data_IF_803525141902
#
_entry.id   IF_803525141902
#
_cell.length_a   1.000
_cell.length_b   1.000
_cell.length_c   1.000
_cell.angle_alpha   90.00
_cell.angle_beta   90.00
_cell.angle_gamma   90.00
#
_symmetry.space_group_name_H-M   'P 1'
#
loop_
_entity.id
_entity.type
_entity.pdbx_description
1 polymer ?
#
# COMPACT_ATOMS: atom_id res chain seq x y z
N UNK A 1 9.35 -17.01 -12.54
CA UNK A 1 9.00 -16.00 -13.57
C UNK A 1 9.83 -15.67 -14.96
N UNK A 2 10.89 -15.09 -14.39
CA UNK A 2 12.18 -14.65 -14.80
C UNK A 2 13.25 -15.17 -14.33
N UNK A 3 13.65 -15.76 -15.27
CA UNK A 3 14.96 -16.76 -14.24
C UNK A 3 16.17 -15.63 -14.69
N UNK A 4 16.07 -14.72 -13.43
CA UNK A 4 17.23 -14.02 -12.84
C UNK A 4 18.61 -14.53 -12.14
N UNK A 5 19.14 -14.41 -12.54
CA UNK A 5 20.68 -14.11 -11.51
C UNK A 5 19.91 -13.72 -10.14
N UNK A 6 20.71 -14.45 -8.72
CA UNK A 6 20.40 -14.05 -7.37
C UNK A 6 20.67 -12.41 -7.08
N UNK A 7 21.29 -12.35 -7.72
CA UNK A 7 22.49 -10.95 -7.33
C UNK A 7 21.40 -9.83 -8.05
N UNK A 8 20.94 -10.01 -9.14
CA UNK A 8 20.01 -9.21 -10.31
C UNK A 8 18.52 -9.18 -9.46
N UNK A 9 18.34 -9.95 -8.73
CA UNK A 9 17.09 -9.96 -8.39
C UNK A 9 17.01 -9.54 -6.62
N UNK A 10 17.95 -9.28 -6.44
CA UNK A 10 18.61 -8.72 -5.07
C UNK A 10 18.44 -7.05 -5.31
N UNK A 11 18.95 -6.65 -6.58
CA UNK A 11 19.14 -4.85 -6.65
C UNK A 11 17.81 -4.78 -6.96
N UNK A 12 17.25 -5.30 -7.79
CA UNK A 12 15.27 -5.81 -8.06
C UNK A 12 14.97 -5.24 -7.11
N UNK A 13 14.94 -6.22 -5.89
CA UNK A 13 14.13 -5.63 -4.58
C UNK A 13 14.69 -4.93 -3.87
N UNK A 14 16.03 -3.96 -3.81
CA UNK A 14 16.48 -3.09 -3.14
C UNK A 14 15.84 -1.87 -3.56
N UNK A 15 15.62 -1.53 -4.87
CA UNK A 15 14.67 -0.73 -5.59
C UNK A 15 13.00 0.05 -5.03
N UNK A 16 12.82 -1.36 -4.29
CA UNK A 16 11.29 -0.81 -3.78
C UNK A 16 11.80 -0.41 -2.46
N UNK A 17 12.84 -0.75 -1.43
CA UNK A 17 12.99 -0.16 -0.13
C UNK A 17 13.24 1.56 -0.45
N UNK A 18 13.53 1.85 -1.97
CA UNK A 18 14.36 3.28 -2.21
C UNK A 18 12.48 3.55 -2.43
N UNK A 19 11.61 3.32 -3.27
CA UNK A 19 10.14 3.83 -3.41
C UNK A 19 9.46 4.16 -2.12
N UNK A 20 9.85 3.45 -0.90
CA UNK A 20 8.88 3.47 -0.17
C UNK A 20 9.97 4.56 0.80
N UNK A 21 10.73 5.17 0.86
CA UNK A 21 11.30 6.39 1.51
C UNK A 21 10.96 7.62 0.49
N UNK A 22 10.33 7.56 -0.46
CA UNK A 22 9.28 8.61 -1.52
C UNK A 22 8.17 8.22 -0.86
N UNK A 23 7.43 7.08 -1.11
CA UNK A 23 6.00 7.12 -1.07
C UNK A 23 5.25 7.32 0.20
N UNK A 24 5.90 7.19 1.23
CA UNK A 24 5.07 7.94 2.70
C UNK A 24 4.80 8.18 2.84
N UNK A 25 6.11 9.42 2.76
CA UNK A 25 5.86 10.88 2.89
C UNK A 25 4.88 11.44 1.95
N UNK A 26 4.91 10.94 0.65
CA UNK A 26 4.26 11.33 -0.24
C UNK A 26 2.49 11.32 0.01
N UNK A 27 2.16 10.20 0.53
CA UNK A 27 1.08 9.78 0.81
C UNK A 27 0.28 10.91 2.00
N UNK A 28 1.35 11.26 2.83
CA UNK A 28 0.69 12.44 3.54
C UNK A 28 0.60 13.68 3.06
N UNK A 29 1.53 14.00 1.87
CA UNK A 29 1.19 15.03 0.98
C UNK A 29 0.18 14.87 0.22
N UNK A 30 -0.13 14.04 -0.41
CA UNK A 30 -1.32 13.55 -1.54
C UNK A 30 -2.81 14.25 -0.22
N UNK A 31 -2.66 13.71 0.76
CA UNK A 31 -3.74 13.68 1.29
C UNK A 31 -3.85 15.24 2.28
N UNK A 32 -3.21 16.33 2.04
CA UNK A 32 -2.83 17.37 2.58
C UNK A 32 -3.54 18.00 1.58
N UNK A 33 -2.98 17.76 0.36
CA UNK A 33 -3.21 18.61 -0.82
C UNK A 33 -4.73 18.29 -1.55
N UNK A 34 -5.05 17.00 -1.12
CA UNK A 34 -6.99 16.37 -1.64
C UNK A 34 -7.36 17.40 -0.85
N UNK A 35 -7.41 17.78 0.47
CA UNK A 35 -8.08 18.15 1.55
C UNK A 35 -8.96 17.01 2.38
N UNK A 36 -8.56 15.78 1.84
CA UNK A 36 -9.86 14.74 2.56
C UNK A 36 -9.02 13.40 3.01
N UNK A 37 -8.82 13.40 4.07
CA UNK A 37 -8.26 11.80 4.50
C UNK A 37 -8.47 10.73 4.18
N UNK A 38 -10.07 10.91 4.09
CA UNK A 38 -11.08 9.76 3.70
C UNK A 38 -10.83 9.61 2.27
N UNK A 39 -10.85 10.59 1.66
CA UNK A 39 -10.63 10.31 -0.18
C UNK A 39 -9.59 9.68 -0.54
N UNK A 40 -8.75 10.74 -0.07
CA UNK A 40 -6.96 10.27 0.08
C UNK A 40 -6.74 8.31 -0.05
N UNK A 41 -7.10 7.91 1.18
CA UNK A 41 -6.97 6.25 1.75
C UNK A 41 -7.98 5.56 0.93
N UNK A 42 -9.34 6.10 0.41
CA UNK A 42 -9.98 5.26 -0.85
C UNK A 42 -9.39 4.94 -2.03
N UNK A 43 -8.82 6.37 -2.35
CA UNK A 43 -8.01 5.99 -3.63
C UNK A 43 -6.99 5.96 -3.69
N UNK A 44 -5.75 5.59 -2.71
CA UNK A 44 -4.50 4.94 -2.63
C UNK A 44 -5.10 3.35 -2.59
N UNK A 45 -6.30 2.79 -1.85
CA UNK A 45 -6.46 1.90 -1.69
C UNK A 45 -6.76 0.93 -2.64
N UNK A 46 -7.73 1.90 -3.73
CA UNK A 46 -8.33 1.43 -5.01
C UNK A 46 -7.04 1.34 -5.63
N UNK A 47 -5.94 2.26 -6.23
CA UNK A 47 -4.56 2.07 -6.58
C UNK A 47 -4.20 0.63 -6.38
N UNK A 48 -3.95 0.66 -5.28
CA UNK A 48 -3.30 -0.68 -4.21
C UNK A 48 -3.89 -1.62 -4.94
N UNK A 49 -5.29 -2.53 -5.33
CA UNK A 49 -6.02 -3.29 -5.22
C UNK A 49 -6.18 -3.74 -6.99
N UNK A 50 -6.34 -1.82 -7.61
CA UNK A 50 -5.99 -2.52 -9.41
C UNK A 50 -4.26 -2.76 -9.44
N UNK A 51 -3.62 -2.31 -8.97
CA UNK A 51 -2.22 -2.90 -9.15
C UNK A 51 -1.86 -3.76 -8.86
N UNK A 52 -2.53 -4.62 -7.85
CA UNK A 52 -2.64 -6.35 -7.27
C UNK A 52 -3.28 -6.70 -8.38
N UNK A 53 -4.24 -6.65 -8.85
CA UNK A 53 -5.27 -7.09 -10.27
C UNK A 53 -4.33 -7.16 -11.19
N UNK A 54 -3.85 -6.04 -11.52
CA UNK A 54 -2.88 -5.99 -12.74
C UNK A 54 -1.40 -6.88 -12.70
N UNK A 55 -0.78 -6.84 -11.28
CA UNK A 55 0.26 -7.68 -11.01
C UNK A 55 -0.50 -9.14 -10.92
N UNK A 56 -1.53 -10.05 -10.96
CA UNK A 56 -1.95 -11.34 -10.90
C UNK A 56 -2.31 -11.20 -12.43
N UNK A 57 -2.18 -11.13 -13.29
CA UNK A 57 -2.30 -11.19 -14.89
C UNK A 57 -0.82 -11.31 -15.42
N UNK A 58 0.22 -11.14 -14.46
CA UNK A 58 1.73 -11.75 -14.84
C UNK A 58 1.83 -12.81 -14.51
N UNK A 59 1.75 -13.63 -16.21
CA UNK A 59 1.95 -15.00 -16.10
C UNK A 59 3.20 -15.13 -16.86
N UNK A 60 3.80 -16.28 -16.54
CA UNK A 60 5.52 -16.82 -17.10
C UNK A 60 4.59 -16.80 -19.04
N UNK A 61 5.99 -15.97 -19.36
CA UNK A 61 5.53 -16.25 -21.29
C UNK A 61 4.69 -15.28 -21.06
N UNK A 62 4.35 -14.01 -20.76
CA UNK A 62 3.66 -12.97 -20.79
C UNK A 62 4.21 -11.88 -21.22
N UNK A 63 5.54 -11.83 -20.54
CA UNK A 63 6.32 -11.01 -20.93
C UNK A 63 8.06 -11.55 -21.09
N UNK A 64 8.51 -11.20 -22.40
CA UNK A 64 9.76 -11.87 -22.74
C UNK A 64 11.05 -11.02 -22.55
N UNK A 65 12.07 -11.45 -22.72
CA UNK A 65 13.01 -10.67 -22.82
C UNK A 65 13.11 -9.84 -21.87
N UNK A 66 14.25 -8.86 -21.95
CA UNK A 66 14.72 -7.69 -20.76
C UNK A 66 13.59 -6.53 -20.79
N UNK A 67 13.02 -5.86 -22.08
CA UNK A 67 11.82 -5.24 -22.17
C UNK A 67 10.54 -5.65 -21.26
N UNK A 68 10.40 -6.91 -20.84
CA UNK A 68 9.11 -7.59 -20.16
C UNK A 68 9.47 -8.06 -18.43
N UNK A 69 10.93 -7.70 -18.24
CA UNK A 69 11.36 -7.10 -17.17
C UNK A 69 11.40 -6.51 -16.29
N UNK A 70 11.83 -5.02 -17.30
CA UNK A 70 10.88 -3.64 -17.05
C UNK A 70 10.12 -3.46 -17.04
N UNK A 71 9.21 -4.04 -17.60
CA UNK A 71 7.66 -3.64 -17.57
C UNK A 71 6.98 -4.51 -16.50
N UNK A 72 7.49 -5.64 -15.99
CA UNK A 72 7.14 -6.11 -14.75
C UNK A 72 7.75 -5.53 -13.53
N UNK A 73 8.56 -4.72 -13.62
CA UNK A 73 9.00 -4.19 -12.66
C UNK A 73 8.44 -3.14 -12.38
N UNK A 74 8.45 -2.08 -13.61
CA UNK A 74 7.64 -1.26 -13.35
C UNK A 74 6.20 -1.66 -12.94
N UNK A 75 5.60 -1.91 -13.03
CA UNK A 75 4.36 -2.49 -12.59
C UNK A 75 3.99 -2.58 -11.26
N UNK A 76 5.08 -3.53 -10.68
CA UNK A 76 5.57 -3.94 -9.22
C UNK A 76 5.41 -2.95 -8.48
N UNK A 77 6.71 -1.41 -9.28
CA UNK A 77 7.04 -0.50 -8.45
C UNK A 77 5.98 0.88 -8.29
N UNK A 78 4.79 0.21 -8.65
CA UNK A 78 3.78 1.75 -8.97
C UNK A 78 3.00 1.09 -8.06
N UNK A 79 2.84 -0.58 -8.71
CA UNK A 79 1.61 -0.62 -7.29
C UNK A 79 1.84 -0.85 -5.59
N UNK A 80 3.97 -0.89 -5.43
CA UNK A 80 4.38 -0.68 -4.67
C UNK A 80 3.87 1.19 -4.03
N UNK A 81 4.49 1.52 -4.59
CA UNK A 81 3.97 3.29 -4.79
C UNK A 81 2.86 3.32 -4.19
N UNK A 82 1.44 2.92 -4.68
CA UNK A 82 -0.33 2.91 -4.00
C UNK A 82 0.69 2.29 -2.24
N UNK A 83 0.71 0.96 -2.52
CA UNK A 83 0.92 0.70 -1.37
C UNK A 83 1.40 1.70 0.37
N UNK A 84 2.80 1.74 -0.21
CA UNK A 84 3.29 2.78 0.78
C UNK A 84 2.63 3.99 1.24
N UNK A 85 2.45 4.47 0.00
CA UNK A 85 1.15 6.06 -0.05
C UNK A 85 0.21 6.01 1.01
N UNK A 86 -0.55 4.62 0.68
CA UNK A 86 -1.55 4.08 1.52
C UNK A 86 -1.05 4.06 3.24
N UNK A 87 -0.27 3.75 3.59
CA UNK A 87 0.34 3.48 4.55
C UNK A 87 0.64 4.71 5.10
N UNK A 88 1.60 5.51 4.70
CA UNK A 88 1.91 6.85 4.75
C UNK A 88 0.46 8.11 4.93
N UNK A 89 -1.12 7.65 4.40
CA UNK A 89 -1.92 8.77 4.50
C UNK A 89 -2.54 7.81 5.66
N UNK A 90 -2.60 6.54 6.13
CA UNK A 90 -3.10 6.32 7.67
C UNK A 90 -2.38 6.75 8.69
N UNK A 91 -0.69 6.80 8.77
CA UNK A 91 -0.54 7.24 9.35
C UNK A 91 -0.57 8.50 10.08
N UNK A 92 -1.09 9.44 9.01
CA UNK A 92 -1.50 10.75 8.85
C UNK A 92 -3.00 10.98 9.32
N UNK A 93 -3.77 9.98 9.58
CA UNK A 93 -5.01 9.81 10.37
C UNK A 93 -4.89 9.54 11.60
N UNK A 94 -3.83 8.61 11.94
CA UNK A 94 -4.24 8.38 13.46
C UNK A 94 -4.03 9.60 14.37
N UNK A 95 -3.21 10.84 14.27
CA UNK A 95 -3.31 11.39 15.46
C UNK A 95 -4.59 11.96 15.79
N UNK A 96 -5.76 12.33 14.28
CA UNK A 96 -7.00 13.04 14.25
C UNK A 96 -8.04 11.58 15.10
N UNK A 97 -7.73 10.82 15.28
CA UNK A 97 -8.47 9.85 15.70
C UNK A 97 -8.99 9.93 17.45
N UNK A 98 -7.49 10.49 18.39
CA UNK A 98 -7.85 10.57 19.32
C UNK A 98 -6.40 11.09 20.02
N UNK A 99 -6.67 12.54 19.76
CA UNK A 99 -5.31 13.20 20.00
C UNK A 99 -4.81 12.82 21.57
N UNK A 100 -5.24 12.89 22.67
CA UNK A 100 -4.61 12.23 24.06
C UNK A 100 -4.08 10.68 24.01
N UNK A 101 -4.00 10.32 23.42
CA UNK A 101 -3.92 8.64 23.12
C UNK A 101 -3.11 8.14 21.64
N UNK A 102 -2.48 9.49 21.08
CA UNK A 102 -2.03 9.42 19.46
C UNK A 102 -0.93 7.90 19.57
N UNK A 103 0.01 8.03 20.31
CA UNK A 103 1.21 6.78 20.67
C UNK A 103 0.55 5.74 20.93
N UNK A 104 -0.77 5.35 21.66
CA UNK A 104 -1.10 4.17 21.55
C UNK A 104 -1.94 3.80 20.53
N UNK A 105 -2.90 4.43 19.79
CA UNK A 105 -3.42 4.87 18.49
C UNK A 105 -2.18 3.84 17.28
N UNK A 106 -1.42 4.67 17.97
CA UNK A 106 -0.71 4.59 16.34
C UNK A 106 0.43 3.23 16.54
N UNK A 107 1.08 2.93 17.60
CA UNK A 107 1.13 1.61 18.13
C UNK A 107 0.23 0.60 17.88
N UNK A 108 -1.40 0.12 18.03
CA UNK A 108 -1.75 -0.60 18.01
C UNK A 108 -2.34 -0.75 16.36
N UNK A 109 -2.14 0.57 15.48
CA UNK A 109 -1.99 0.72 13.87
C UNK A 109 -1.37 -0.43 13.38
N UNK A 110 -0.05 0.19 13.63
CA UNK A 110 1.72 -0.99 13.34
C UNK A 110 1.39 -2.11 14.13
N UNK A 111 1.22 -2.42 15.36
CA UNK A 111 0.73 -4.07 15.59
C UNK A 111 -0.05 -4.84 14.56
N UNK A 112 -1.24 -4.46 14.19
CA UNK A 112 -2.45 -5.14 13.64
C UNK A 112 -0.89 -5.02 12.28
N UNK A 113 -0.28 -3.82 11.17
CA UNK A 113 -0.25 -3.98 10.48
C UNK A 113 1.12 -4.81 10.13
N UNK A 114 1.89 -5.33 11.38
CA UNK A 114 2.69 -6.13 11.71
C UNK A 114 2.28 -7.81 11.21
N UNK A 115 1.06 -8.04 12.17
CA UNK A 115 0.55 -9.17 12.15
C UNK A 115 -0.22 -8.99 10.99
N UNK A 116 -0.82 -8.73 9.87
CA UNK A 116 -1.16 -8.57 8.65
C UNK A 116 -0.25 -8.86 7.71
N UNK A 117 0.88 -8.06 7.71
CA UNK A 117 2.22 -8.64 6.79
C UNK A 117 3.06 -10.06 7.10
N UNK A 118 3.10 -10.53 9.03
CA UNK A 118 3.60 -12.30 8.49
C UNK A 118 2.33 -13.28 8.24
N UNK A 119 0.96 -12.68 8.59
CA UNK A 119 -0.11 -13.46 8.30
C UNK A 119 0.07 -13.82 6.60
N UNK A 120 -0.05 -12.60 5.65
CA UNK A 120 -0.29 -12.14 4.15
C UNK A 120 1.18 -12.95 3.88
N UNK A 121 2.45 -12.87 4.66
CA UNK A 121 3.87 -13.72 3.67
C UNK A 121 3.51 -15.29 3.90
N UNK A 122 2.91 -15.74 5.08
CA UNK A 122 3.12 -17.05 5.45
C UNK A 122 1.85 -17.82 4.97
N UNK A 123 0.88 -17.34 3.87
CA UNK A 123 0.34 -17.40 3.09
C UNK A 123 0.58 -17.69 1.75
N UNK A 124 1.30 -16.26 1.51
CA UNK A 124 1.95 -16.62 0.00
C UNK A 124 2.77 -18.26 -0.38
N UNK A 125 3.82 -17.27 1.10
CA UNK A 125 4.88 -18.85 0.92
C UNK A 125 4.36 -19.94 1.01
N UNK A 126 3.40 -20.32 1.14
CA UNK A 126 2.31 -22.02 1.96
C UNK A 126 1.06 -22.11 0.84
N UNK A 127 1.10 -21.14 -0.01
CA UNK A 127 0.16 -21.35 -0.87
C UNK A 127 0.63 -22.39 -2.32
N UNK A 128 1.67 -22.04 -2.51
CA UNK A 128 1.86 -23.29 -3.65
C UNK A 128 1.67 -24.74 -2.99
N UNK A 129 2.07 -25.05 -2.01
CA UNK A 129 2.49 -26.16 -1.34
C UNK A 129 1.35 -26.57 -1.24
N UNK A 130 -0.19 -25.86 -0.71
CA UNK A 130 -1.36 -25.96 -0.50
C UNK A 130 -2.33 -26.20 -1.84
N UNK A 131 -2.01 -25.72 -2.91
CA UNK A 131 -2.37 -26.16 -4.21
C UNK A 131 -1.50 -26.98 -4.90
N UNK A 132 -0.69 -27.89 -4.17
CA UNK A 132 -0.63 -29.40 -4.68
C UNK A 132 0.53 -29.71 -5.18
N UNK A 133 1.45 -28.30 -5.14
CA UNK A 133 2.91 -28.55 -5.36
C UNK A 133 4.06 -29.64 -4.63
N UNK A 134 3.52 -29.96 -3.59
CA UNK A 134 4.14 -30.21 -2.62
C UNK A 134 5.62 -30.11 -1.34
N UNK A 135 6.50 -30.32 -1.63
CA UNK A 135 7.88 -29.71 -1.16
C UNK A 135 8.49 -28.64 -2.27
N UNK A 136 8.43 -29.46 -3.19
CA UNK A 136 9.22 -28.61 -4.62
C UNK A 136 7.90 -28.36 -5.94
N UNK A 137 7.22 -27.05 -5.71
CA UNK A 137 6.11 -26.99 -6.09
C UNK A 137 7.42 -26.43 -7.96
N UNK A 138 6.61 -26.86 -8.87
CA UNK A 138 6.78 -26.80 -10.48
C UNK A 138 6.47 -25.08 -10.59
N UNK A 139 7.35 -24.86 -11.40
CA UNK A 139 7.06 -23.34 -11.70
C UNK A 139 5.86 -22.63 -12.18
N UNK A 140 5.01 -23.95 -13.00
CA UNK A 140 3.34 -23.17 -13.37
C UNK A 140 2.62 -23.27 -12.14
N UNK A 141 2.97 -23.75 -11.02
CA UNK A 141 1.97 -23.71 -9.57
C UNK A 141 2.79 -22.71 -8.72
N UNK A 142 3.92 -22.30 -8.79
CA UNK A 142 4.62 -21.28 -8.37
C UNK A 142 3.79 -20.08 -8.78
N UNK A 143 3.68 -19.94 -10.24
CA UNK A 143 2.95 -18.35 -11.18
C UNK A 143 1.81 -18.54 -10.72
N UNK A 144 0.57 -19.84 -10.91
CA UNK A 144 -0.90 -19.96 -10.79
C UNK A 144 -1.11 -19.31 -8.88
N UNK A 145 -0.21 -19.83 -8.40
CA UNK A 145 -0.64 -19.54 -6.43
C UNK A 145 0.16 -18.08 -6.63
N UNK A 146 1.11 -17.29 -7.26
CA UNK A 146 0.74 -16.01 -7.07
C UNK A 146 0.21 -15.11 -8.05
N UNK A 147 -0.36 -15.72 -8.90
CA UNK A 147 -1.82 -15.35 -9.76
C UNK A 147 -2.90 -14.78 -8.75
N UNK A 148 -3.39 -16.05 -8.13
CA UNK A 148 -4.36 -16.34 -7.22
C UNK A 148 -3.98 -15.30 -5.91
N UNK A 149 -2.92 -15.33 -5.34
CA UNK A 149 -2.76 -14.54 -4.02
C UNK A 149 -2.94 -12.83 -4.65
N UNK A 150 -2.13 -12.33 -5.61
CA UNK A 150 -2.53 -11.29 -5.90
C UNK A 150 -3.79 -10.49 -6.43
N UNK A 151 -4.63 -12.07 -6.60
CA UNK A 151 -5.82 -11.41 -7.01
C UNK A 151 -6.90 -11.46 -5.91
N UNK A 152 -6.80 -11.79 -4.75
CA UNK A 152 -7.69 -12.16 -3.57
C UNK A 152 -7.27 -10.91 -3.17
N UNK A 153 -6.19 -10.46 -2.77
CA UNK A 153 -5.77 -9.04 -2.16
C UNK A 153 -6.21 -7.72 -3.12
N UNK A 154 -6.07 -7.96 -4.55
CA UNK A 154 -6.26 -7.09 -5.45
C UNK A 154 -7.97 -6.92 -5.05
N UNK A 155 -9.30 -7.66 -4.85
CA UNK A 155 -10.83 -8.10 -4.90
C UNK A 155 -10.81 -7.52 -3.31
N UNK A 156 -9.97 -8.07 -2.53
CA UNK A 156 -9.94 -7.70 -0.66
C UNK A 156 -9.57 -5.78 -0.93
N UNK A 157 -8.79 -5.31 -1.57
CA UNK A 157 -8.32 -4.12 -1.23
C UNK A 157 -8.94 -3.13 -2.39
N UNK A 158 -10.33 -3.46 -3.02
CA UNK A 158 -11.50 -2.92 -3.39
C UNK A 158 -12.29 -2.96 -2.87
N UNK A 159 -12.81 -3.95 -1.95
CA UNK A 159 -13.77 -3.37 -0.92
C UNK A 159 -13.52 -3.10 -0.32
N UNK A 160 -12.30 -2.71 0.76
CA UNK A 160 -11.34 -1.87 1.59
C UNK A 160 -11.80 -0.01 0.56
N UNK A 161 -11.73 0.14 -0.24
CA UNK A 161 -11.19 1.18 -0.98
C UNK A 161 -12.72 1.25 -0.65
N UNK A 162 -14.03 0.27 -1.27
CA UNK A 162 -15.25 1.05 -1.17
C UNK A 162 -15.80 1.19 -0.03
N UNK A 163 -15.42 0.72 0.99
CA UNK A 163 -15.57 0.73 2.50
C UNK A 163 -14.86 1.97 3.51
N UNK A 164 -13.82 2.52 2.55
CA UNK A 164 -13.22 4.03 3.21
C UNK A 164 -14.27 5.06 2.27
N UNK A 165 -14.47 4.84 0.95
CA UNK A 165 -15.43 6.06 0.25
C UNK A 165 -17.00 6.04 0.73
N UNK A 166 -17.35 4.74 1.34
CA UNK A 166 -18.64 5.27 1.74
C UNK A 166 -19.03 5.27 3.13
N UNK A 167 -18.27 4.79 3.64
CA UNK A 167 -18.43 4.22 5.78
C UNK A 167 -17.75 4.92 6.37
N UNK A 168 -16.16 5.12 5.95
CA UNK A 168 -15.56 6.17 6.31
C UNK A 168 -16.18 7.58 6.97
N UNK A 169 -15.74 8.24 7.94
CA UNK A 169 -16.35 9.46 8.17
C UNK A 169 -14.81 10.30 8.35
N UNK A 170 -14.78 11.33 7.41
CA UNK A 170 -13.73 12.42 7.90
C UNK A 170 -13.71 12.77 9.66
N UNK A 171 -12.42 12.77 9.91
CA UNK A 171 -12.26 12.68 11.11
C UNK A 171 -12.56 14.57 11.37
N UNK A 172 -12.88 14.83 12.36
CA UNK A 172 -13.54 16.36 12.79
C UNK A 172 -11.91 16.35 12.77
N UNK A 173 -12.01 18.11 12.66
CA UNK A 173 -10.79 18.55 12.60
C UNK A 173 -9.34 19.14 12.33
N UNK A 174 -9.71 17.99 10.69
CA UNK A 174 -8.40 17.49 9.84
C UNK A 174 -7.92 18.72 9.11
N UNK A 175 -8.81 19.61 8.47
CA UNK A 175 -8.62 20.66 7.85
C UNK A 175 -8.89 22.01 8.86
N UNK A 176 -10.07 21.57 9.37
CA UNK A 176 -10.97 23.14 9.21
C UNK A 176 -10.17 23.78 10.54
N UNK A 177 -9.57 23.25 11.83
CA UNK A 177 -8.62 23.97 12.44
C UNK A 177 -7.27 25.04 11.96
N UNK A 178 -6.95 24.39 10.86
CA UNK A 178 -5.78 25.28 10.34
C UNK A 178 -6.58 26.46 9.32
N UNK A 179 -7.68 26.34 8.70
CA UNK A 179 -8.34 27.72 8.59
C UNK A 179 -8.81 28.68 9.87
N UNK A 180 -9.00 28.04 10.88
CA UNK A 180 -9.71 29.05 12.15
C UNK A 180 -8.57 29.52 13.08
N UNK A 181 -7.03 28.64 12.76
CA UNK A 181 -6.07 29.19 13.42
C UNK A 181 -5.35 30.37 12.54
N UNK A 182 -5.33 30.60 11.70
CA UNK A 182 -5.09 31.78 10.48
C UNK A 182 -6.35 32.63 10.84
N UNK A 183 -7.17 32.65 11.23
CA UNK A 183 -8.44 33.73 11.29
C UNK A 183 -8.33 34.54 12.74
N UNK A 184 -7.81 33.43 13.50
CA UNK A 184 -7.71 33.84 14.66
C UNK A 184 -6.69 34.56 15.63
N UNK A 185 -5.46 34.90 14.75
CA UNK A 185 -4.14 35.27 15.19
C UNK A 185 -4.72 37.11 15.50
N UNK A 186 -4.88 37.66 16.51
CA UNK A 186 -5.10 38.99 16.57
C UNK A 186 -3.61 39.72 16.02
N UNK A 187 -3.79 40.63 15.52
CA UNK A 187 -2.58 41.43 15.10
C UNK A 187 -2.29 41.77 16.50
N UNK A 188 -0.54 41.41 16.60
CA UNK A 188 0.03 41.92 17.57
C UNK A 188 -0.06 43.35 17.78
N UNK A 189 -1.16 44.48 18.42
CA UNK A 189 -0.97 46.32 18.34
C UNK A 189 0.71 46.61 18.25
N UNK A 190 1.08 46.47 17.57
CA UNK A 190 2.74 47.10 17.80
C UNK A 190 2.32 48.62 18.66
N UNK A 191 2.30 48.91 19.99
CA UNK A 191 2.52 50.14 20.31
C UNK A 191 4.42 50.29 20.75
#
# INVERSE_FOLDING_TARGET
>A
TFDLPKATAGILASCFAFVNLVARPAGGLISDQLGSRKNTMGFLTAGLGIGYLVMSMIKPGTFSGTSGIVVAVLITMLASFFVQSGEGATFALVPLVKRRVTGQVAGLVGAYGNVGAVTYLTIFSLLPMWMGGGKDPSPEIIASSNSAFFQVLGIAGLIVAFFCFFFLKEPKGSFDELHEGEVATPAIATN
#
